data_IF_174788726890
#
_entry.id   IF_174788726890
#
_cell.length_a   1.000
_cell.length_b   1.000
_cell.length_c   1.000
_cell.angle_alpha   90.00
_cell.angle_beta   90.00
_cell.angle_gamma   90.00
#
_symmetry.space_group_name_H-M   'P 1'
#
loop_
_entity.id
_entity.type
_entity.pdbx_description
1 polymer ?
#
# COMPACT_ATOMS: atom_id res chain seq x y z
N UNK A 1 11.98 -5.10 -8.01
CA UNK A 1 11.34 -6.92 -7.95
C UNK A 1 10.72 -7.06 -6.96
N UNK A 2 10.92 -7.02 -5.89
CA UNK A 2 10.16 -7.93 -5.17
C UNK A 2 8.91 -7.23 -4.96
N UNK A 3 8.42 -6.03 -5.17
CA UNK A 3 6.60 -6.16 -5.36
C UNK A 3 6.50 -6.44 -6.59
N UNK A 4 7.10 -6.76 -7.78
CA UNK A 4 6.32 -7.74 -8.70
C UNK A 4 6.50 -9.23 -8.57
N UNK A 5 7.77 -9.63 -7.63
CA UNK A 5 7.42 -11.28 -7.50
C UNK A 5 6.28 -11.71 -6.65
N UNK A 6 6.17 -10.82 -5.60
CA UNK A 6 4.88 -10.45 -4.21
C UNK A 6 3.58 -10.60 -5.14
N UNK A 7 3.22 -9.95 -6.08
CA UNK A 7 2.06 -9.57 -6.99
C UNK A 7 1.96 -10.87 -8.12
N UNK A 8 2.65 -11.29 -8.63
CA UNK A 8 3.00 -12.61 -9.11
C UNK A 8 2.60 -13.88 -8.53
N UNK A 9 2.93 -13.56 -7.29
CA UNK A 9 2.95 -15.28 -6.37
C UNK A 9 1.25 -14.89 -5.82
N UNK A 10 0.86 -13.26 -5.01
CA UNK A 10 -0.45 -12.97 -5.22
C UNK A 10 -1.73 -13.31 -5.90
N UNK A 11 -1.42 -13.34 -7.66
CA UNK A 11 -2.26 -13.83 -8.36
C UNK A 11 -2.29 -15.22 -8.42
N UNK A 12 -1.20 -15.71 -8.23
CA UNK A 12 -1.63 -17.62 -9.22
C UNK A 12 -1.66 -18.00 -7.77
N UNK A 13 -1.65 -17.35 -6.58
CA UNK A 13 -2.35 -18.52 -5.43
C UNK A 13 -3.74 -17.31 -4.96
N UNK A 14 -4.37 -17.04 -6.39
CA UNK A 14 -5.78 -16.30 -5.83
C UNK A 14 -5.99 -15.28 -4.89
N UNK A 15 -5.58 -14.76 -4.25
CA UNK A 15 -5.47 -13.90 -3.29
C UNK A 15 -5.90 -12.79 -3.68
N UNK A 16 -5.65 -12.13 -4.83
CA UNK A 16 -6.33 -10.92 -4.90
C UNK A 16 -7.49 -11.16 -5.96
N UNK A 17 -8.06 -12.29 -6.36
CA UNK A 17 -9.19 -12.38 -6.62
C UNK A 17 -10.77 -12.07 -5.96
N UNK A 18 -10.43 -11.85 -4.69
CA UNK A 18 -11.34 -11.45 -4.23
C UNK A 18 -11.71 -10.08 -4.50
N UNK A 19 -10.78 -9.46 -4.48
CA UNK A 19 -11.16 -7.85 -4.81
C UNK A 19 -11.16 -7.08 -5.90
N UNK A 20 -10.42 -8.07 -7.08
CA UNK A 20 -10.87 -7.74 -8.47
C UNK A 20 -12.37 -7.79 -8.81
N UNK A 21 -12.89 -6.52 -9.52
CA UNK A 21 -13.91 -7.05 -10.29
C UNK A 21 -13.85 -6.39 -11.65
N UNK A 22 -14.42 -8.04 -12.59
CA UNK A 22 -14.51 -7.65 -13.64
C UNK A 22 -15.06 -6.80 -14.57
N UNK A 23 -14.14 -5.74 -15.60
CA UNK A 23 -14.59 -4.66 -16.18
C UNK A 23 -13.90 -4.49 -17.69
N UNK A 24 -15.32 -4.77 -18.71
CA UNK A 24 -14.44 -5.05 -19.89
C UNK A 24 -13.56 -5.99 -20.02
N UNK A 25 -14.07 -7.14 -19.73
CA UNK A 25 -12.77 -8.55 -20.23
C UNK A 25 -11.83 -8.09 -19.71
N UNK A 26 -11.54 -7.24 -18.62
CA UNK A 26 -10.16 -6.65 -17.73
C UNK A 26 -10.63 -7.69 -16.72
N UNK A 27 -9.77 -9.13 -15.93
CA UNK A 27 -9.90 -9.80 -14.76
C UNK A 27 -9.03 -9.54 -14.02
N UNK A 28 -7.44 -9.08 -13.62
CA UNK A 28 -6.61 -8.94 -13.69
C UNK A 28 -5.64 -7.95 -13.26
N UNK A 29 -4.73 -7.23 -12.79
CA UNK A 29 -4.01 -6.12 -12.85
C UNK A 29 -2.72 -6.86 -14.53
N UNK A 30 -2.41 -5.53 -15.01
CA UNK A 30 -1.79 -6.15 -15.93
C UNK A 30 0.00 -5.72 -15.80
N UNK A 31 0.07 -5.33 -15.01
CA UNK A 31 1.42 -4.81 -15.08
C UNK A 31 2.21 -5.97 -13.99
N UNK A 32 2.28 -6.64 -13.78
CA UNK A 32 2.84 -7.55 -12.36
C UNK A 32 3.67 -8.78 -13.84
N UNK A 33 4.84 -8.49 -13.44
CA UNK A 33 6.27 -9.31 -13.95
C UNK A 33 7.09 -9.68 -14.06
N UNK A 34 8.01 -10.76 -14.78
CA UNK A 34 9.05 -11.28 -13.90
C UNK A 34 9.87 -10.21 -14.57
N UNK A 35 10.87 -9.35 -14.00
CA UNK A 35 11.71 -8.81 -13.97
C UNK A 35 13.52 -9.25 -13.08
N UNK A 36 14.34 -9.23 -14.48
CA UNK A 36 15.57 -9.78 -14.26
C UNK A 36 16.87 -8.74 -13.57
N UNK A 37 17.20 -9.22 -12.66
CA UNK A 37 18.45 -7.61 -11.91
C UNK A 37 19.68 -7.05 -12.89
N UNK A 38 19.93 -7.96 -14.08
CA UNK A 38 20.75 -7.60 -14.68
C UNK A 38 20.12 -6.98 -15.85
N UNK A 39 19.20 -6.83 -16.60
CA UNK A 39 18.38 -5.89 -16.77
C UNK A 39 17.85 -4.69 -16.18
N UNK A 40 17.66 -4.50 -15.34
CA UNK A 40 17.20 -3.59 -14.38
C UNK A 40 18.24 -2.45 -14.20
N UNK A 41 19.42 -3.10 -13.84
CA UNK A 41 20.78 -2.61 -13.99
C UNK A 41 21.25 -1.41 -15.08
N UNK A 42 20.44 -2.28 -16.53
CA UNK A 42 21.07 -1.18 -17.99
C UNK A 42 19.90 -0.02 -18.06
N UNK A 43 18.87 -0.07 -17.74
CA UNK A 43 17.72 0.71 -17.78
C UNK A 43 17.97 2.06 -17.60
N UNK A 44 18.65 3.13 -18.62
CA UNK A 44 18.65 4.42 -18.10
C UNK A 44 17.58 5.39 -16.91
N UNK A 45 18.36 6.50 -16.41
CA UNK A 45 17.73 7.32 -15.61
C UNK A 45 16.35 7.58 -16.15
N UNK A 46 15.25 7.77 -15.87
CA UNK A 46 13.90 7.91 -16.34
C UNK A 46 13.47 9.38 -16.33
N UNK A 47 14.43 10.60 -15.03
CA UNK A 47 13.93 11.86 -14.27
C UNK A 47 15.12 12.51 -14.52
N UNK A 48 16.09 12.34 -13.89
CA UNK A 48 17.04 13.40 -13.66
C UNK A 48 18.51 12.40 -13.99
N UNK A 49 19.17 13.43 -15.20
CA UNK A 49 20.64 12.95 -15.36
C UNK A 49 21.62 12.21 -14.64
N UNK A 50 21.95 11.20 -14.67
CA UNK A 50 23.24 10.29 -13.79
C UNK A 50 21.74 10.26 -12.67
N UNK A 51 20.64 9.98 -12.09
CA UNK A 51 19.86 9.59 -11.09
C UNK A 51 19.44 8.30 -10.82
N UNK A 52 18.79 7.70 -10.12
CA UNK A 52 18.85 6.59 -9.77
C UNK A 52 17.06 5.72 -9.71
N UNK A 53 16.72 6.60 -10.10
CA UNK A 53 15.02 6.18 -10.74
C UNK A 53 14.69 5.67 -12.30
N UNK A 54 14.58 5.09 -12.21
CA UNK A 54 14.07 3.82 -13.78
C UNK A 54 12.76 3.35 -13.74
N UNK A 55 12.22 3.28 -15.10
CA UNK A 55 11.14 2.54 -15.29
C UNK A 55 10.88 1.40 -14.77
N UNK A 56 12.10 0.87 -14.02
CA UNK A 56 11.82 -0.59 -13.47
C UNK A 56 11.51 -0.31 -12.11
N UNK A 57 11.75 1.07 -11.53
CA UNK A 57 11.83 0.99 -10.09
C UNK A 57 10.76 2.39 -9.72
N UNK A 58 10.10 2.68 -10.71
CA UNK A 58 8.92 3.43 -10.70
C UNK A 58 7.56 2.61 -10.91
N UNK A 59 6.22 3.41 -9.90
CA UNK A 59 5.23 2.83 -11.07
C UNK A 59 4.49 3.02 -11.95
N UNK A 60 4.43 2.66 -12.91
CA UNK A 60 3.13 2.87 -14.20
C UNK A 60 2.43 3.81 -13.56
N UNK A 61 2.07 4.34 -15.32
CA UNK A 61 1.07 5.24 -14.95
C UNK A 61 0.10 4.21 -15.39
N UNK A 62 -1.42 4.24 -14.88
CA UNK A 62 -2.76 3.30 -14.57
C UNK A 62 -3.96 3.76 -14.47
N UNK A 63 -4.77 2.93 -15.06
CA UNK A 63 -6.10 3.32 -15.13
C UNK A 63 -6.96 2.32 -14.00
N UNK A 64 -7.95 3.02 -13.10
CA UNK A 64 -8.01 2.02 -12.06
C UNK A 64 -9.13 2.84 -11.15
N UNK A 65 -10.24 2.09 -10.69
CA UNK A 65 -10.90 2.57 -9.83
C UNK A 65 -11.37 1.39 -8.46
N UNK A 66 -11.61 2.18 -7.52
CA UNK A 66 -11.89 1.21 -6.02
C UNK A 66 -13.33 1.70 -5.36
N UNK A 67 -14.20 0.90 -4.29
CA UNK A 67 -14.97 1.57 -3.66
C UNK A 67 -14.89 1.02 -2.58
N UNK A 68 -15.52 1.56 -1.93
CA UNK A 68 -15.48 1.17 0.07
C UNK A 68 -16.36 1.83 0.72
N UNK A 69 -17.03 1.00 1.50
CA UNK A 69 -18.38 1.44 1.99
C UNK A 69 -18.27 1.60 3.48
N UNK A 70 -18.39 2.74 4.02
CA UNK A 70 -18.18 3.24 5.02
C UNK A 70 -19.18 3.54 5.66
N UNK A 71 -19.93 2.53 7.12
CA UNK A 71 -21.23 2.58 7.53
C UNK A 71 -20.70 2.96 9.25
N UNK A 72 -21.60 3.47 10.05
CA UNK A 72 -21.92 3.51 11.03
C UNK A 72 -21.66 2.03 11.82
N UNK A 73 -21.03 1.47 13.17
CA UNK A 73 -20.90 0.34 13.73
C UNK A 73 -22.14 -0.32 13.99
N UNK A 74 -23.29 0.66 14.33
CA UNK A 74 -24.83 -0.12 14.91
C UNK A 74 -24.98 -1.18 13.58
N UNK A 75 -24.82 -0.22 12.31
CA UNK A 75 -25.22 -0.98 10.88
C UNK A 75 -24.60 -1.99 10.34
N UNK A 76 -23.28 -2.12 11.04
CA UNK A 76 -22.72 -3.21 10.66
C UNK A 76 -22.61 -4.44 11.14
N UNK A 77 -23.08 -4.47 12.85
CA UNK A 77 -23.49 -5.14 13.99
C UNK A 77 -25.05 -5.89 13.15
N UNK A 78 -25.92 -4.89 13.10
CA UNK A 78 -27.29 -5.28 12.72
C UNK A 78 -27.17 -6.24 11.28
N UNK A 79 -26.16 -6.02 10.49
CA UNK A 79 -25.50 -7.15 9.77
C UNK A 79 -24.94 -8.37 9.42
N UNK A 80 -24.33 -8.19 10.79
CA UNK A 80 -23.25 -9.77 10.69
C UNK A 80 -22.27 -9.78 10.48
N UNK A 81 -21.44 -7.87 9.51
CA UNK A 81 -20.56 -8.31 8.56
C UNK A 81 -19.58 -7.76 9.24
N UNK A 82 -18.18 -8.64 8.65
CA UNK A 82 -17.15 -8.59 9.57
C UNK A 82 -16.40 -7.26 8.93
N UNK A 83 -15.56 -6.58 9.15
CA UNK A 83 -15.07 -5.44 8.43
C UNK A 83 -13.36 -4.91 9.07
N UNK A 84 -13.32 -3.16 8.70
CA UNK A 84 -12.01 -2.51 9.43
C UNK A 84 -12.95 -1.33 9.80
N UNK A 85 -12.67 -1.17 11.41
CA UNK A 85 -12.48 -0.32 12.07
C UNK A 85 -11.67 0.67 12.40
N UNK A 86 -12.04 2.15 11.41
CA UNK A 86 -10.79 3.14 11.52
C UNK A 86 -10.74 3.82 12.92
N UNK A 87 -9.36 3.42 13.41
CA UNK A 87 -8.75 3.69 14.80
C UNK A 87 -8.42 5.04 14.79
N UNK A 88 -7.87 5.63 13.83
CA UNK A 88 -7.21 6.82 13.58
C UNK A 88 -6.84 7.39 12.25
N UNK A 89 -6.33 8.56 11.93
CA UNK A 89 -5.87 9.32 10.90
C UNK A 89 -5.10 10.36 10.47
N UNK A 90 -4.45 10.47 9.67
CA UNK A 90 -3.60 11.68 9.84
C UNK A 90 -3.04 12.31 8.57
N UNK A 91 -3.28 13.65 8.70
CA UNK A 91 -2.71 14.02 7.41
C UNK A 91 -1.63 15.18 7.59
N UNK A 92 -0.61 15.24 6.72
CA UNK A 92 0.40 16.46 7.34
C UNK A 92 1.64 17.11 6.70
N UNK A 93 1.71 18.13 6.58
CA UNK A 93 2.31 18.72 5.70
C UNK A 93 4.12 18.28 5.86
N UNK A 94 4.43 18.39 4.63
CA UNK A 94 6.34 18.51 4.22
C UNK A 94 6.47 19.15 3.87
N UNK A 95 7.90 19.26 3.52
CA UNK A 95 9.11 20.00 2.41
C UNK A 95 8.12 19.35 0.67
N UNK A 96 7.68 20.64 -0.06
CA UNK A 96 7.18 20.43 -1.19
C UNK A 96 8.41 19.79 -1.96
N UNK A 97 9.78 19.85 -1.64
CA UNK A 97 10.77 19.57 -2.54
C UNK A 97 11.60 18.16 -2.40
N UNK A 98 10.63 17.44 -1.19
CA UNK A 98 11.08 16.51 -0.67
C UNK A 98 9.23 15.56 -0.71
N UNK A 99 8.40 15.01 -1.52
CA UNK A 99 6.93 14.93 -0.96
C UNK A 99 6.76 13.52 -1.17
N UNK A 100 8.08 12.77 -1.45
CA UNK A 100 8.00 11.38 -1.04
C UNK A 100 8.16 10.61 0.78
N UNK A 101 8.82 12.32 1.33
CA UNK A 101 9.00 11.73 2.81
C UNK A 101 7.65 11.81 3.83
N UNK A 102 6.10 12.59 3.28
CA UNK A 102 5.41 12.48 3.65
C UNK A 102 4.68 11.64 4.48
N UNK A 103 4.95 10.18 3.97
CA UNK A 103 4.52 9.10 5.10
C UNK A 103 4.87 9.11 6.60
N UNK A 104 6.13 8.96 6.66
CA UNK A 104 6.99 8.89 8.00
C UNK A 104 6.34 9.76 8.87
N UNK A 105 6.22 11.38 8.72
CA UNK A 105 5.19 12.00 9.85
C UNK A 105 4.17 11.72 10.06
N UNK A 106 3.20 11.28 8.63
CA UNK A 106 2.04 10.90 8.83
C UNK A 106 1.51 9.39 9.71
N UNK A 107 2.80 8.52 9.50
CA UNK A 107 2.59 7.03 10.47
C UNK A 107 2.89 7.48 11.83
N UNK A 108 3.52 8.12 11.91
CA UNK A 108 4.06 8.46 13.15
C UNK A 108 2.90 9.48 14.11
N UNK A 109 2.44 10.35 13.52
CA UNK A 109 1.66 11.20 13.65
C UNK A 109 0.06 10.14 14.03
N UNK A 110 -0.40 9.42 13.37
CA UNK A 110 -1.60 8.24 13.08
C UNK A 110 -1.22 7.40 14.52
N UNK A 111 -0.12 6.71 14.51
CA UNK A 111 -0.04 5.79 15.42
C UNK A 111 -0.16 6.29 17.39
N UNK A 112 0.73 7.40 17.37
CA UNK A 112 0.60 8.46 18.24
C UNK A 112 -0.91 9.01 18.77
N UNK A 113 -1.82 9.22 18.08
CA UNK A 113 -2.99 9.52 18.21
C UNK A 113 -3.88 8.17 18.58
N UNK A 114 -3.59 6.91 18.14
CA UNK A 114 -3.97 5.43 18.71
C UNK A 114 -3.39 4.70 19.61
N UNK A 115 -2.17 6.06 20.50
CA UNK A 115 -1.48 4.99 21.24
C UNK A 115 -1.24 3.39 20.58
N UNK A 116 -0.65 3.35 19.57
CA UNK A 116 -0.38 2.05 18.91
C UNK A 116 1.08 1.98 18.80
N UNK A 117 2.04 1.26 19.05
CA UNK A 117 3.19 0.75 18.32
C UNK A 117 3.17 0.46 16.56
N UNK A 118 4.25 0.77 16.15
CA UNK A 118 4.07 -0.13 14.77
C UNK A 118 4.33 -1.71 14.58
N UNK A 119 5.00 -1.63 16.06
CA UNK A 119 5.53 -3.60 15.87
C UNK A 119 3.84 -4.28 16.36
N UNK A 120 2.81 -3.40 16.82
CA UNK A 120 1.52 -4.22 16.99
C UNK A 120 0.90 -4.12 15.32
N UNK A 121 1.22 -3.56 14.32
CA UNK A 121 0.43 -3.25 13.20
C UNK A 121 0.75 -4.62 12.28
N UNK A 122 0.17 -5.49 11.78
CA UNK A 122 0.51 -6.55 11.36
C UNK A 122 0.58 -6.41 9.82
N UNK A 123 0.03 -5.58 9.17
CA UNK A 123 0.21 -5.24 7.68
C UNK A 123 0.36 -3.54 7.41
N UNK A 124 1.24 -3.09 6.42
CA UNK A 124 1.69 -2.14 5.97
C UNK A 124 1.45 -1.69 4.49
N UNK A 125 0.34 -1.14 4.43
CA UNK A 125 0.55 -0.94 2.53
C UNK A 125 0.66 0.50 2.36
N UNK A 126 2.16 0.68 1.76
CA UNK A 126 2.32 1.87 1.65
C UNK A 126 2.57 1.86 -0.03
N UNK A 127 1.92 3.43 -0.32
CA UNK A 127 2.09 3.76 -1.91
C UNK A 127 3.02 3.67 -1.98
N UNK A 128 3.36 2.45 -3.14
CA UNK A 128 4.97 2.77 -3.82
C UNK A 128 4.71 3.21 -5.36
N UNK A 129 5.15 4.80 -5.26
CA UNK A 129 5.41 5.53 -6.04
C UNK A 129 7.25 5.15 -6.86
N UNK A 130 7.86 5.08 -5.71
CA UNK A 130 9.09 4.81 -6.01
C UNK A 130 9.79 4.09 -5.59
N UNK A 131 10.47 3.19 -5.62
CA UNK A 131 11.30 2.00 -5.12
C UNK A 131 11.91 2.46 -3.77
N UNK A 132 12.97 3.75 -4.61
CA UNK A 132 14.16 4.65 -3.03
C UNK A 132 12.71 5.65 -2.31
N UNK A 133 11.64 6.01 -2.57
CA UNK A 133 10.94 6.54 -1.77
C UNK A 133 10.57 5.54 -1.19
N UNK A 134 9.74 4.28 -0.96
CA UNK A 134 9.33 3.16 -0.31
C UNK A 134 10.53 2.97 0.97
N UNK A 135 11.34 2.52 0.14
CA UNK A 135 13.04 2.26 1.25
C UNK A 135 12.85 3.00 2.00
N UNK A 136 13.19 4.39 1.40
CA UNK A 136 13.52 5.55 2.59
C UNK A 136 12.51 5.74 3.50
N UNK A 137 11.33 5.13 3.48
CA UNK A 137 10.08 5.87 4.06
C UNK A 137 10.38 4.64 5.19
N UNK A 138 10.45 3.19 4.80
CA UNK A 138 10.20 1.93 5.47
C UNK A 138 11.64 1.82 6.56
N UNK A 139 12.61 2.16 6.12
CA UNK A 139 14.04 2.39 6.71
C UNK A 139 13.87 3.33 8.29
N UNK A 140 12.95 4.70 7.52
CA UNK A 140 13.13 5.75 8.36
C UNK A 140 11.88 5.43 9.74
N UNK A 141 11.33 4.03 9.31
CA UNK A 141 10.25 3.72 10.41
C UNK A 141 10.58 2.45 11.05
N UNK A 142 11.85 2.25 10.61
CA UNK A 142 12.46 0.87 11.36
C UNK A 142 11.67 -0.50 10.81
N UNK A 143 11.19 -0.55 9.20
CA UNK A 143 10.80 -1.44 8.66
C UNK A 143 12.05 -1.57 7.67
N UNK A 144 12.33 -3.19 7.44
CA UNK A 144 13.31 -3.95 6.33
C UNK A 144 12.10 -4.43 5.31
N UNK A 145 11.87 -4.10 4.09
CA UNK A 145 10.49 -4.04 3.07
C UNK A 145 10.97 -5.21 2.42
N UNK A 146 12.36 -5.45 2.22
CA UNK A 146 13.08 -6.12 1.57
C UNK A 146 13.57 -7.48 2.24
N UNK A 147 14.16 -7.63 3.60
CA UNK A 147 13.85 -8.42 4.39
C UNK A 147 13.14 -8.75 5.77
N UNK A 148 13.27 -8.59 6.59
CA UNK A 148 12.39 -9.40 7.40
C UNK A 148 11.31 -8.92 7.66
N UNK A 149 10.73 -7.41 7.27
CA UNK A 149 9.66 -7.47 6.98
C UNK A 149 8.59 -6.91 5.80
N UNK A 150 9.15 -7.60 5.03
CA UNK A 150 8.77 -8.06 3.50
C UNK A 150 7.32 -8.97 3.56
N UNK A 151 7.28 -9.43 4.56
CA UNK A 151 6.10 -10.17 4.43
C UNK A 151 4.56 -9.49 5.24
N UNK A 152 5.02 -8.21 5.65
CA UNK A 152 4.38 -7.28 6.35
C UNK A 152 4.18 -5.92 5.35
N UNK A 153 4.99 -5.30 4.65
CA UNK A 153 5.23 -4.68 3.70
C UNK A 153 4.51 -4.70 2.20
N UNK A 154 3.57 -4.11 1.83
CA UNK A 154 2.94 -4.47 1.00
C UNK A 154 3.03 -6.04 0.18
N UNK A 155 1.97 -6.93 1.14
CA UNK A 155 2.39 -8.13 1.09
C UNK A 155 2.08 -8.89 -0.29
N UNK A 156 1.09 -8.52 -1.01
CA UNK A 156 0.82 -9.22 -1.88
C UNK A 156 0.93 -7.92 -3.19
N UNK A 157 2.42 -7.33 -3.00
CA UNK A 157 2.55 -6.38 -3.93
C UNK A 157 2.03 -4.88 -3.95
N UNK A 158 2.82 -4.28 -4.48
CA UNK A 158 2.00 -2.76 -4.60
C UNK A 158 2.28 -2.10 -5.65
N UNK A 159 2.16 -0.78 -5.41
CA UNK A 159 1.62 -0.08 -6.86
C UNK A 159 2.97 0.30 -7.87
N UNK A 160 4.15 -0.36 -7.94
CA UNK A 160 5.16 -0.58 -8.40
C UNK A 160 5.08 -1.86 -9.59
N UNK A 161 4.17 -2.75 -9.00
CA UNK A 161 3.87 -3.71 -9.64
C UNK A 161 2.28 -3.53 -10.20
N UNK A 162 1.52 -2.77 -9.53
CA UNK A 162 -0.12 -2.88 -9.64
C UNK A 162 -0.70 -1.79 -10.41
N UNK A 163 -0.06 -1.14 -10.34
CA UNK A 163 -0.24 0.72 -10.40
C UNK A 163 -0.60 1.34 -9.76
N UNK A 164 -0.60 2.65 -9.78
CA UNK A 164 -0.76 3.56 -9.24
C UNK A 164 -2.17 4.76 -9.79
N UNK A 165 -3.25 4.69 -9.95
CA UNK A 165 -4.52 5.35 -10.70
C UNK A 165 -4.64 6.37 -8.98
N UNK A 166 -4.51 7.33 -9.36
CA UNK A 166 -3.76 8.58 -8.29
C UNK A 166 -5.09 8.96 -7.67
N UNK A 167 -6.36 9.40 -8.26
CA UNK A 167 -7.56 9.54 -7.10
C UNK A 167 -7.99 8.10 -6.80
N UNK A 168 -8.34 7.10 -6.90
CA UNK A 168 -8.65 5.63 -6.90
C UNK A 168 -7.58 4.65 -5.39
N UNK A 169 -6.01 5.24 -5.61
CA UNK A 169 -5.00 4.58 -4.38
C UNK A 169 -5.23 4.21 -3.33
N UNK A 170 -5.87 5.47 -2.75
CA UNK A 170 -6.07 5.54 -1.63
C UNK A 170 -7.43 4.50 -1.10
N UNK A 171 -8.34 4.17 -1.97
CA UNK A 171 -9.34 3.29 -2.07
C UNK A 171 -8.69 1.90 -2.22
N UNK A 172 -7.59 1.80 -3.06
CA UNK A 172 -6.97 0.27 -3.60
C UNK A 172 -6.55 0.28 -2.18
N UNK A 173 -5.78 1.14 -1.38
CA UNK A 173 -5.14 -0.03 -0.39
C UNK A 173 -5.82 -0.23 0.64
N UNK A 174 -7.00 0.66 1.27
CA UNK A 174 -8.23 0.15 2.22
C UNK A 174 -8.84 -1.21 1.71
N UNK A 175 -9.08 -1.54 0.19
CA UNK A 175 -9.35 -2.64 -0.03
C UNK A 175 -8.23 -3.94 -0.12
N UNK A 176 -6.95 -3.48 -0.30
CA UNK A 176 -5.66 -4.43 -0.35
C UNK A 176 -5.85 -4.99 1.42
N UNK A 177 -5.80 -3.89 2.45
CA UNK A 177 -6.13 -4.25 3.87
C UNK A 177 -7.34 -5.19 3.80
N UNK A 178 -8.43 -4.80 3.34
CA UNK A 178 -9.42 -5.48 3.64
C UNK A 178 -9.37 -6.67 3.40
N UNK A 179 -8.82 -7.05 1.77
CA UNK A 179 -8.79 -8.63 1.48
C UNK A 179 -7.61 -9.00 2.67
N UNK A 180 -6.25 -8.80 2.76
CA UNK A 180 -5.53 -8.97 3.36
C UNK A 180 -6.09 -9.40 4.89
N UNK A 181 -6.49 -9.22 5.80
CA UNK A 181 -6.97 -8.67 7.01
C UNK A 181 -8.08 -9.55 7.44
N UNK A 182 -9.07 -9.20 6.70
CA UNK A 182 -10.87 -9.62 6.77
C UNK A 182 -10.84 -10.28 6.04
N UNK A 183 -10.76 -10.78 4.83
CA UNK A 183 -10.95 -11.85 4.29
C UNK A 183 -9.60 -12.87 4.31
N UNK A 184 -8.43 -12.30 4.80
CA UNK A 184 -7.21 -13.69 5.29
C UNK A 184 -7.70 -14.24 6.15
N UNK A 185 -8.83 -13.89 6.91
CA UNK A 185 -9.31 -14.52 8.22
C UNK A 185 -8.51 -14.09 9.44
N UNK A 186 -7.39 -13.02 9.37
CA UNK A 186 -7.31 -11.84 11.23
C UNK A 186 -7.85 -12.02 12.06
N UNK A 187 -7.10 -11.96 13.26
CA UNK A 187 -8.35 -12.11 14.11
C UNK A 187 -8.69 -10.85 14.73
N UNK A 188 -9.42 -10.48 14.80
CA UNK A 188 -10.56 -9.60 15.59
C UNK A 188 -9.46 -8.85 16.55
N UNK A 189 -9.30 -7.23 16.73
CA UNK A 189 -8.02 -6.77 17.10
C UNK A 189 -6.78 -6.43 16.34
N UNK A 190 -6.54 -7.13 15.43
CA UNK A 190 -5.54 -6.75 14.39
C UNK A 190 -5.58 -5.91 13.60
N UNK A 191 -4.47 -5.04 13.73
CA UNK A 191 -4.29 -3.61 13.16
C UNK A 191 -3.75 -4.09 12.05
N UNK A 192 -4.29 -3.01 10.95
CA UNK A 192 -3.34 -2.41 9.50
C UNK A 192 -3.26 -0.92 9.37
N UNK A 193 -1.98 -0.66 8.28
CA UNK A 193 -1.75 0.48 8.27
C UNK A 193 -1.99 0.69 7.08
N UNK A 194 -1.87 1.90 6.35
CA UNK A 194 -2.69 2.23 4.99
C UNK A 194 -1.41 3.97 5.16
N UNK A 195 -0.58 3.85 4.08
CA UNK A 195 -0.15 5.35 3.88
C UNK A 195 0.46 5.67 2.80
N UNK A 196 0.57 6.88 2.34
CA UNK A 196 0.33 7.51 1.16
C UNK A 196 1.38 9.02 0.96
N UNK A 197 2.85 9.09 -0.01
CA UNK A 197 3.16 10.38 -0.01
C UNK A 197 1.67 10.85 -1.26
N UNK A 198 1.93 12.57 -1.00
CA UNK A 198 0.91 13.14 -2.00
C UNK A 198 1.89 14.72 -2.37
N UNK A 199 2.07 14.49 -3.99
CA UNK A 199 1.98 15.70 -4.61
C UNK A 199 1.97 16.95 -3.92
N UNK A 200 2.97 17.92 -4.01
CA UNK A 200 2.89 19.22 -3.22
C UNK A 200 3.43 19.09 -1.62
N UNK A 201 3.83 18.06 -1.01
CA UNK A 201 4.12 18.17 0.08
C UNK A 201 3.42 17.76 1.35
N UNK A 202 2.82 16.68 1.12
CA UNK A 202 1.96 16.03 2.10
C UNK A 202 2.60 14.49 1.98
N UNK A 203 1.54 14.27 3.36
CA UNK A 203 1.35 12.63 3.56
C UNK A 203 -0.21 12.44 4.48
N UNK A 204 -0.57 11.14 4.28
CA UNK A 204 -1.47 10.12 4.35
C UNK A 204 -1.15 9.07 5.29
N UNK A 205 -1.70 8.85 6.40
CA UNK A 205 -2.00 7.50 6.99
C UNK A 205 -3.03 7.20 7.51
N UNK A 206 -3.87 5.87 7.33
CA UNK A 206 -4.82 5.82 8.07
C UNK A 206 -4.40 4.43 8.87
N UNK A 207 -4.69 3.97 10.34
CA UNK A 207 -4.72 3.11 11.03
C UNK A 207 -6.02 2.31 11.42
N UNK A 208 -6.25 0.90 10.94
CA UNK A 208 -7.72 0.02 11.36
C UNK A 208 -7.55 -0.82 11.81
N UNK A 209 -8.30 -1.14 12.29
CA UNK A 209 -8.24 -2.97 13.13
C UNK A 209 -9.42 -3.50 12.63
N UNK A 210 -9.13 -4.79 12.64
CA UNK A 210 -9.94 -5.91 12.26
C UNK A 210 -11.38 -5.87 13.44
N UNK A 211 -12.34 -5.60 12.64
CA UNK A 211 -13.93 -5.95 13.63
C UNK A 211 -14.42 -7.42 13.37
N UNK A 212 -15.24 -8.09 13.94
CA UNK A 212 -15.89 -9.25 13.80
C UNK A 212 -17.23 -9.17 14.10
#
# INVERSE_FOLDING_TARGET
RTSHTKALAARAEGRLTAEVVPVGGVVDDQHPRVLRADVMARLRPAFTPGGTVTVANACPVSDGAAMTAVVPEHVRRAAGLPGLAVVASAVVGCDPASPGWGPVPAVRAVLERAGAGLDDVAVVEVVEAFAGQVLAVTDALGLDATGTDAHRVCPDGGAIALGHPWGATGAVLVVRLFTRLVRGGAAAGTLGLATAAVGGGMGVALLVRVVR
#
